data_IF_174335836016
#
_entry.id   IF_174335836016
#
_cell.length_a   1.000
_cell.length_b   1.000
_cell.length_c   1.000
_cell.angle_alpha   90.00
_cell.angle_beta   90.00
_cell.angle_gamma   90.00
#
_symmetry.space_group_name_H-M   'P 1'
#
loop_
_entity.id
_entity.type
_entity.pdbx_description
1 polymer ?
#
# COMPACT_ATOMS: atom_id res chain seq x y z
N UNK A 1 -2.64 22.01 -11.10
CA UNK A 1 -1.50 21.20 -10.41
C UNK A 1 -1.31 20.05 -10.44
N UNK A 2 -0.49 18.92 -10.27
CA UNK A 2 -0.68 17.49 -10.26
C UNK A 2 -1.51 17.51 -8.70
N UNK A 3 -1.20 17.95 -7.66
CA UNK A 3 -1.15 17.81 -6.51
C UNK A 3 -2.59 18.21 -6.65
N UNK A 4 -3.06 19.04 -7.13
CA UNK A 4 -4.79 19.50 -7.08
C UNK A 4 -5.31 18.11 -7.93
N UNK A 5 -4.96 17.81 -8.88
CA UNK A 5 -5.38 16.07 -9.08
C UNK A 5 -5.31 14.93 -8.08
N UNK A 6 -4.07 14.76 -7.86
CA UNK A 6 -3.91 13.60 -6.82
C UNK A 6 -5.04 13.97 -5.25
N UNK A 7 -5.44 15.05 -4.79
CA UNK A 7 -6.23 15.80 -3.87
C UNK A 7 -7.63 15.37 -4.15
N UNK A 8 -7.90 15.91 -5.70
CA UNK A 8 -9.43 15.48 -5.97
C UNK A 8 -9.34 13.48 -6.41
N UNK A 9 -8.50 12.56 -6.51
CA UNK A 9 -8.36 11.47 -6.32
C UNK A 9 -8.67 10.61 -4.96
N UNK A 10 -8.25 11.52 -4.14
CA UNK A 10 -8.38 11.11 -2.75
C UNK A 10 -9.76 11.41 -2.04
N UNK A 11 -10.63 12.85 -2.48
CA UNK A 11 -11.47 13.02 -2.33
C UNK A 11 -12.56 12.76 -2.54
N UNK A 12 -12.27 11.72 -3.84
CA UNK A 12 -13.25 10.69 -4.82
C UNK A 12 -13.40 9.33 -4.59
N UNK A 13 -12.00 8.75 -3.98
CA UNK A 13 -11.92 7.35 -3.30
C UNK A 13 -13.24 7.30 -2.11
N UNK A 14 -12.54 8.43 -1.65
CA UNK A 14 -13.21 8.54 0.25
C UNK A 14 -14.87 8.83 -0.08
N UNK A 15 -15.21 9.78 -0.84
CA UNK A 15 -16.45 10.03 -1.12
C UNK A 15 -17.64 8.54 -1.08
N UNK A 16 -16.50 8.15 -2.43
CA UNK A 16 -16.76 6.62 -2.95
C UNK A 16 -17.00 5.43 -1.91
N UNK A 17 -16.13 5.69 -0.93
CA UNK A 17 -16.05 4.71 0.25
C UNK A 17 -16.86 4.86 1.17
N UNK A 18 -17.25 6.42 1.59
CA UNK A 18 -18.42 6.49 2.25
C UNK A 18 -20.00 6.27 1.61
N UNK A 19 -20.13 6.65 0.11
CA UNK A 19 -21.34 5.75 0.04
C UNK A 19 -21.53 4.96 -0.20
N UNK A 20 -20.38 3.48 -0.19
CA UNK A 20 -20.66 2.46 -0.08
C UNK A 20 -20.94 1.73 1.14
N UNK A 21 -20.19 2.13 2.14
CA UNK A 21 -20.59 2.22 3.36
C UNK A 21 -22.13 2.40 3.99
N UNK A 22 -22.64 3.54 2.94
CA UNK A 22 -23.48 4.44 3.78
C UNK A 22 -23.55 4.96 5.29
N UNK A 23 -22.14 5.40 4.77
CA UNK A 23 -21.23 6.62 5.96
C UNK A 23 -21.69 8.14 6.15
N UNK A 24 -21.28 8.78 6.59
CA UNK A 24 -21.70 10.42 6.79
C UNK A 24 -20.42 10.86 7.24
N UNK A 25 -19.71 12.09 7.03
CA UNK A 25 -18.99 12.51 7.60
C UNK A 25 -19.00 12.49 8.83
N UNK A 26 -19.90 13.15 9.24
CA UNK A 26 -19.82 12.94 10.70
C UNK A 26 -20.17 12.25 11.53
N UNK A 27 -20.51 10.51 11.10
CA UNK A 27 -20.34 9.32 11.90
C UNK A 27 -18.87 8.73 11.78
N UNK A 28 -17.96 9.98 11.73
CA UNK A 28 -16.16 9.09 10.79
C UNK A 28 -15.76 9.90 12.62
N UNK A 29 -15.22 9.55 13.44
CA UNK A 29 -14.42 9.71 14.63
C UNK A 29 -13.07 10.06 14.47
N UNK A 30 -12.23 9.19 13.08
CA UNK A 30 -10.77 9.81 12.34
C UNK A 30 -10.69 9.37 11.20
N UNK A 31 -10.14 10.17 10.18
CA UNK A 31 -9.74 9.89 8.90
C UNK A 31 -7.76 9.59 9.32
N UNK A 32 -7.27 8.73 8.89
CA UNK A 32 -5.56 8.23 8.56
C UNK A 32 -5.71 8.63 7.20
N UNK A 33 -4.79 9.58 6.57
CA UNK A 33 -4.55 9.52 5.36
C UNK A 33 -3.19 10.32 4.96
N UNK A 34 -2.80 9.74 4.05
CA UNK A 34 -1.31 9.92 3.32
C UNK A 34 -1.33 9.81 1.86
N UNK A 35 -0.25 10.08 1.46
CA UNK A 35 0.11 10.11 0.32
C UNK A 35 2.06 10.38 0.20
N UNK A 36 2.34 10.54 -0.92
CA UNK A 36 4.04 10.00 -1.44
C UNK A 36 4.57 11.75 -0.99
N UNK A 37 3.84 12.70 -0.71
CA UNK A 37 4.48 14.09 -1.22
C UNK A 37 5.17 14.46 0.50
N UNK A 38 5.83 15.67 0.37
CA UNK A 38 6.68 15.71 1.59
C UNK A 38 5.48 16.95 2.51
N UNK A 39 5.23 16.69 3.77
CA UNK A 39 4.23 17.18 4.27
C UNK A 39 2.52 16.70 4.03
N UNK A 40 2.41 15.30 3.41
CA UNK A 40 1.43 15.20 2.64
C UNK A 40 -0.01 16.31 2.31
N UNK A 41 1.01 16.94 1.31
CA UNK A 41 -0.08 18.09 0.75
C UNK A 41 -0.83 17.40 0.22
N UNK A 42 -1.11 16.62 -0.48
CA UNK A 42 -2.24 16.12 -1.45
C UNK A 42 -3.52 15.84 -0.19
N UNK A 43 -2.93 15.00 1.03
CA UNK A 43 -3.96 14.59 1.79
C UNK A 43 -4.30 15.54 2.59
N UNK A 44 -3.46 16.46 3.19
CA UNK A 44 -4.02 17.73 3.90
C UNK A 44 -4.43 18.80 3.04
N UNK A 45 -4.54 18.66 1.70
CA UNK A 45 -5.80 19.46 1.07
C UNK A 45 -6.95 19.06 0.60
N UNK A 46 -6.87 17.53 0.43
CA UNK A 46 -8.24 16.74 -0.04
C UNK A 46 -8.92 16.63 1.58
N UNK A 47 -8.33 15.97 2.97
CA UNK A 47 -8.95 16.21 3.35
C UNK A 47 -9.64 17.42 4.41
N UNK A 48 -9.07 18.41 4.15
CA UNK A 48 -10.12 19.88 4.79
C UNK A 48 -11.85 19.49 4.38
N UNK A 49 -11.64 19.22 3.64
CA UNK A 49 -13.06 19.46 2.82
C UNK A 49 -13.80 18.79 3.58
N UNK A 50 -13.96 17.98 4.68
CA UNK A 50 -14.05 16.81 5.17
C UNK A 50 -14.80 17.38 6.33
N UNK A 51 -13.89 18.26 7.22
CA UNK A 51 -14.30 18.53 8.95
C UNK A 51 -14.74 17.32 9.68
N UNK A 52 -13.38 16.67 9.45
CA UNK A 52 -13.20 15.60 10.20
C UNK A 52 -11.89 15.50 10.68
N UNK A 53 -11.90 14.93 12.03
CA UNK A 53 -10.04 15.39 12.39
C UNK A 53 -9.29 13.99 11.69
N UNK A 54 -8.09 14.95 11.29
CA UNK A 54 -7.13 14.03 10.60
C UNK A 54 -5.86 13.85 11.13
N UNK A 55 -5.48 12.64 11.15
CA UNK A 55 -4.28 12.05 11.16
C UNK A 55 -3.48 12.30 10.03
N UNK A 56 -2.19 12.36 9.94
CA UNK A 56 -1.62 12.36 8.50
C UNK A 56 -0.75 10.96 8.72
N UNK A 57 -0.11 10.43 7.50
CA UNK A 57 0.38 8.79 7.66
C UNK A 57 1.51 9.40 6.78
N UNK A 58 2.78 9.15 6.81
CA UNK A 58 3.67 9.20 6.01
C UNK A 58 4.55 7.91 6.02
N UNK A 59 3.84 7.23 6.08
CA UNK A 59 4.88 5.61 5.57
C UNK A 59 5.02 5.21 3.85
N UNK A 60 5.10 6.44 3.14
CA UNK A 60 5.04 5.90 1.83
C UNK A 60 4.40 5.09 1.15
N UNK A 61 5.12 4.02 0.66
CA UNK A 61 4.34 2.82 -0.56
C UNK A 61 3.56 1.64 0.77
N UNK A 62 3.93 2.02 1.75
CA UNK A 62 2.73 1.20 2.96
C UNK A 62 2.17 2.19 3.62
N UNK A 63 1.58 3.70 3.35
CA UNK A 63 0.54 4.56 3.54
C UNK A 63 -0.77 3.78 4.05
N UNK A 64 -1.33 2.76 3.22
CA UNK A 64 -2.75 2.33 3.40
C UNK A 64 -3.07 1.24 4.03
N UNK A 65 -1.79 0.29 4.15
CA UNK A 65 -1.25 -0.99 5.38
C UNK A 65 -1.59 -0.09 6.66
N UNK A 66 -0.61 0.62 6.95
CA UNK A 66 -0.05 1.28 8.04
C UNK A 66 -1.90 2.34 8.61
N UNK A 67 -2.33 2.54 7.26
CA UNK A 67 -3.50 3.58 8.09
C UNK A 67 -4.75 2.21 8.10
N UNK A 68 -4.54 1.30 7.81
CA UNK A 68 -5.28 0.44 8.51
C UNK A 68 -5.58 -0.23 9.29
N UNK A 69 -3.95 -0.56 9.86
CA UNK A 69 -3.54 -1.46 11.34
C UNK A 69 -3.88 0.31 12.42
N UNK A 70 -3.44 1.29 12.17
CA UNK A 70 -3.94 2.35 12.76
C UNK A 70 -5.48 2.58 13.51
N UNK A 71 -6.52 2.27 11.64
CA UNK A 71 -7.74 2.30 12.12
C UNK A 71 -8.59 1.07 12.89
N UNK A 72 -7.62 -0.01 12.32
CA UNK A 72 -8.36 -1.22 13.49
C UNK A 72 -8.02 -0.89 14.96
N UNK A 73 -6.59 -0.86 15.26
CA UNK A 73 -6.07 -0.16 16.47
C UNK A 73 -7.19 0.86 17.22
N UNK A 74 -7.38 1.69 16.84
CA UNK A 74 -8.50 2.83 17.52
C UNK A 74 -9.87 2.38 17.64
N UNK A 75 -10.54 1.82 16.19
CA UNK A 75 -11.48 1.03 16.41
C UNK A 75 -11.37 -0.33 17.40
N UNK A 76 -10.64 -0.82 17.65
CA UNK A 76 -10.55 -2.12 18.24
C UNK A 76 -9.86 -1.63 19.86
N UNK A 77 -9.55 -0.53 20.25
CA UNK A 77 -9.44 -0.28 21.51
C UNK A 77 -10.62 0.53 21.55
N UNK A 78 -11.70 0.79 21.11
CA UNK A 78 -12.75 1.48 21.74
C UNK A 78 -12.41 2.75 21.79
N UNK A 79 -11.45 3.59 21.05
CA UNK A 79 -11.55 4.86 20.58
C UNK A 79 -11.86 6.02 20.10
N UNK A 80 -12.29 4.69 18.85
CA UNK A 80 -13.26 5.23 17.91
C UNK A 80 -14.21 4.21 17.39
N UNK A 81 -15.45 4.21 16.85
CA UNK A 81 -16.59 3.41 16.43
C UNK A 81 -16.35 3.31 15.00
N UNK A 82 -15.99 4.37 14.23
CA UNK A 82 -15.51 4.68 12.72
C UNK A 82 -14.62 5.15 12.22
N UNK A 83 -13.39 4.92 11.64
CA UNK A 83 -12.49 5.67 11.26
C UNK A 83 -12.41 5.46 9.46
N UNK A 84 -11.79 6.12 8.86
CA UNK A 84 -11.67 6.40 7.10
C UNK A 84 -10.26 6.28 7.05
N UNK A 85 -9.67 5.20 6.18
CA UNK A 85 -8.46 5.39 5.81
C UNK A 85 -8.28 5.99 4.41
N UNK A 86 -7.37 6.19 3.99
CA UNK A 86 -7.66 7.10 2.20
C UNK A 86 -6.10 7.20 1.54
N UNK A 87 -5.47 7.07 0.98
CA UNK A 87 -4.24 7.18 0.26
C UNK A 87 -3.91 7.02 -1.01
N UNK A 88 -3.42 7.64 -1.90
CA UNK A 88 -2.98 8.27 -2.63
C UNK A 88 -1.40 8.32 -3.24
N UNK A 89 -1.64 8.17 -4.74
CA UNK A 89 -0.40 8.45 -5.08
C UNK A 89 -0.35 9.24 -6.57
N UNK A 90 0.45 10.63 -7.31
CA UNK A 90 0.23 10.43 -8.45
C UNK A 90 1.46 10.49 -9.20
N UNK A 91 1.52 10.20 -9.92
CA UNK A 91 3.14 10.03 -11.57
C UNK A 91 4.28 10.90 -11.41
N UNK A 92 3.41 12.06 -11.93
CA UNK A 92 4.02 13.49 -12.09
C UNK A 92 4.67 14.33 -10.94
N UNK A 93 3.83 13.95 -9.59
CA UNK A 93 4.05 14.47 -7.94
C UNK A 93 5.06 13.95 -7.57
N UNK A 94 4.79 12.39 -7.48
CA UNK A 94 5.77 11.59 -6.53
C UNK A 94 6.96 11.58 -7.36
N UNK A 95 7.19 11.19 -9.11
CA UNK A 95 8.38 11.03 -10.26
C UNK A 95 9.84 12.90 -9.72
N UNK A 96 8.71 13.86 -10.04
CA UNK A 96 9.39 14.79 -9.72
C UNK A 96 9.50 15.22 -8.88
N UNK A 97 9.90 14.45 -7.37
CA UNK A 97 10.34 14.52 -5.67
C UNK A 97 11.02 13.81 -5.31
N UNK A 98 11.04 12.48 -6.00
CA UNK A 98 11.54 11.37 -5.35
C UNK A 98 12.52 10.56 -6.42
N UNK A 99 12.12 10.54 -7.71
CA UNK A 99 13.36 9.62 -8.27
C UNK A 99 13.76 10.22 -9.73
N UNK A 100 13.11 10.67 -11.27
CA UNK A 100 13.53 11.59 -12.05
C UNK A 100 12.58 12.65 -12.26
N UNK A 101 13.54 13.82 -12.44
CA UNK A 101 13.13 14.81 -12.68
C UNK A 101 12.43 14.73 -14.26
N UNK A 102 11.17 14.92 -15.11
CA UNK A 102 10.70 14.69 -15.90
C UNK A 102 11.07 15.00 -17.09
N UNK A 103 11.63 16.03 -16.50
CA UNK A 103 12.25 16.86 -17.78
C UNK A 103 13.51 16.60 -18.61
N UNK A 104 13.95 15.70 -17.69
CA UNK A 104 15.22 14.85 -18.40
C UNK A 104 15.09 13.96 -19.37
N UNK A 105 14.33 13.33 -19.13
CA UNK A 105 13.86 12.37 -20.43
C UNK A 105 14.81 10.93 -20.45
N UNK A 106 15.02 10.93 -19.33
CA UNK A 106 16.11 9.86 -19.10
C UNK A 106 15.68 8.25 -19.20
N UNK A 107 16.34 7.32 -19.96
CA UNK A 107 15.94 5.95 -19.78
C UNK A 107 16.01 5.26 -18.37
N UNK A 108 14.77 4.45 -18.01
CA UNK A 108 14.78 4.06 -16.89
C UNK A 108 15.26 2.18 -16.94
N UNK A 109 16.17 1.88 -15.79
CA UNK A 109 16.58 0.25 -16.09
C UNK A 109 15.41 -0.81 -16.12
N UNK A 110 15.80 -1.76 -16.40
CA UNK A 110 14.24 -2.86 -16.25
C UNK A 110 14.14 -2.58 -15.19
N UNK A 111 15.03 -2.84 -13.73
CA UNK A 111 14.71 -2.63 -12.37
C UNK A 111 13.70 -1.92 -11.82
N UNK A 112 13.81 -0.56 -12.54
CA UNK A 112 12.48 0.40 -11.91
C UNK A 112 11.58 0.16 -11.79
N UNK A 113 10.52 0.73 -11.35
CA UNK A 113 9.13 0.51 -11.02
C UNK A 113 8.50 2.41 -12.07
N UNK A 114 7.66 2.28 -11.86
CA UNK A 114 6.68 4.08 -12.53
C UNK A 114 5.52 3.86 -10.87
N UNK A 115 5.68 4.95 -10.62
CA UNK A 115 4.61 5.24 -9.88
C UNK A 115 3.22 5.35 -10.14
N UNK A 116 2.10 4.70 -9.59
CA UNK A 116 0.45 4.40 -10.03
C UNK A 116 0.15 5.51 -9.90
N UNK A 117 -0.65 6.38 -10.76
CA UNK A 117 -1.47 7.34 -10.38
C UNK A 117 -3.15 6.91 -9.59
N UNK A 118 -3.23 6.78 -8.68
CA UNK A 118 -4.59 6.24 -8.22
C UNK A 118 -4.62 6.57 -6.63
N UNK A 119 -5.68 6.27 -6.15
CA UNK A 119 -6.14 6.10 -4.54
C UNK A 119 -7.38 5.05 -4.40
N UNK A 120 -7.11 4.60 -2.78
CA UNK A 120 -7.80 4.08 -2.38
C UNK A 120 -8.75 4.29 -1.18
N UNK A 121 -9.44 3.95 -0.81
CA UNK A 121 -10.12 4.33 0.44
C UNK A 121 -10.97 3.29 1.43
N UNK A 122 -10.98 3.45 2.42
CA UNK A 122 -11.73 1.92 3.21
C UNK A 122 -12.26 2.77 4.50
N UNK A 123 -13.46 2.15 5.12
CA UNK A 123 -14.22 2.37 6.42
C UNK A 123 -13.52 1.20 7.60
N UNK A 124 -13.10 1.25 8.19
CA UNK A 124 -13.26 0.26 9.46
C UNK A 124 -13.87 1.06 10.76
N UNK A 125 -15.09 -0.73 10.94
CA UNK A 125 -16.09 -0.04 12.08
C UNK A 125 -16.33 -1.22 12.89
N UNK A 126 -16.39 -1.22 13.83
CA UNK A 126 -16.82 -2.32 14.90
C UNK A 126 -17.97 -3.13 14.62
N UNK A 127 -18.27 -2.47 13.60
CA UNK A 127 -20.28 -3.02 13.63
C UNK A 127 -20.34 -3.14 12.27
N UNK A 128 -20.98 -4.03 11.42
CA UNK A 128 -21.36 -4.09 10.49
C UNK A 128 -21.54 -5.31 9.65
N UNK A 129 -21.14 -5.48 8.47
CA UNK A 129 -20.97 -6.67 7.72
C UNK A 129 -20.25 -6.31 6.66
N UNK A 130 -18.51 -7.46 6.32
CA UNK A 130 -17.82 -6.86 5.48
C UNK A 130 -16.45 -7.63 5.50
N UNK A 131 -15.36 -7.32 5.12
CA UNK A 131 -14.04 -8.14 5.14
C UNK A 131 -13.64 -7.72 6.34
N UNK A 132 -13.31 -8.61 7.71
CA UNK A 132 -12.91 -8.64 8.86
C UNK A 132 -11.13 -8.22 9.32
N UNK A 133 -10.31 -7.45 9.94
CA UNK A 133 -8.89 -7.72 10.07
C UNK A 133 -9.14 -8.03 11.48
N UNK A 134 -8.66 -9.49 10.94
CA UNK A 134 -8.49 -10.05 12.14
C UNK A 134 -7.00 -10.21 12.99
N UNK A 135 -5.86 -9.94 12.07
CA UNK A 135 -4.30 -9.68 12.64
C UNK A 135 -3.78 -8.66 11.94
N UNK A 136 -2.67 -7.98 12.82
CA UNK A 136 -1.96 -7.07 12.04
C UNK A 136 -0.64 -7.13 12.85
N UNK A 137 0.61 -6.98 12.14
CA UNK A 137 2.17 -7.15 12.51
C UNK A 137 2.28 -5.98 12.28
N UNK A 138 3.26 -4.79 12.44
CA UNK A 138 3.86 -4.00 12.48
C UNK A 138 5.58 -4.43 12.13
N UNK A 139 6.10 -4.49 10.50
CA UNK A 139 7.54 -4.73 10.53
C UNK A 139 8.54 -3.65 11.10
N UNK A 140 9.59 -4.48 11.03
CA UNK A 140 10.91 -3.65 11.64
C UNK A 140 11.88 -3.23 10.26
N UNK A 141 12.60 -2.13 10.49
CA UNK A 141 13.78 -1.53 9.29
C UNK A 141 14.57 -2.76 9.45
N UNK A 142 14.64 -2.78 8.22
CA UNK A 142 15.56 -4.57 7.40
C UNK A 142 16.99 -3.66 6.70
N UNK A 143 17.81 -3.46 7.11
CA UNK A 143 18.95 -2.78 5.74
C UNK A 143 20.21 -3.97 5.53
N UNK A 144 19.97 -3.98 4.49
CA UNK A 144 21.29 -5.19 3.27
C UNK A 144 21.67 -4.55 2.69
N UNK A 145 21.74 -3.39 2.86
CA UNK A 145 22.81 -2.13 2.35
C UNK A 145 22.83 -2.10 0.65
N UNK A 146 21.91 -2.00 0.21
CA UNK A 146 21.52 -2.05 -1.04
C UNK A 146 21.42 -0.72 -1.56
N UNK A 147 22.07 -0.31 -2.48
CA UNK A 147 22.57 1.21 -2.48
C UNK A 147 21.85 1.75 -3.98
N UNK A 148 21.46 0.79 -4.60
CA UNK A 148 20.76 1.62 -6.34
C UNK A 148 19.56 1.16 -6.28
N UNK A 149 19.50 3.05 -6.25
CA UNK A 149 18.14 3.36 -6.20
C UNK A 149 17.33 3.09 -7.04
N UNK A 150 17.62 2.32 -8.11
CA UNK A 150 16.35 2.30 -9.46
C UNK A 150 16.34 0.57 -8.70
N UNK A 151 16.77 0.23 -8.10
CA UNK A 151 16.36 -1.25 -7.83
C UNK A 151 15.36 -1.36 -6.39
N UNK A 152 14.11 -0.78 -6.15
CA UNK A 152 13.71 -0.69 -4.96
C UNK A 152 12.99 -2.50 -4.70
N UNK A 153 12.68 -2.99 -5.68
CA UNK A 153 12.45 -4.46 -5.20
C UNK A 153 13.21 -5.13 -4.51
N UNK A 154 14.25 -4.75 -4.48
CA UNK A 154 15.98 -5.56 -4.03
C UNK A 154 16.15 -4.73 -2.48
N UNK A 155 16.07 -3.99 -2.20
CA UNK A 155 16.02 -3.03 -0.97
C UNK A 155 14.28 -3.81 -0.05
N UNK A 156 13.74 -3.86 -0.80
CA UNK A 156 12.36 -4.46 0.01
C UNK A 156 12.03 -5.63 -0.12
N UNK A 157 12.20 -6.62 -0.49
CA UNK A 157 12.23 -7.75 -0.61
C UNK A 157 12.71 -8.63 1.12
N UNK A 158 14.00 -8.05 1.82
CA UNK A 158 14.28 -8.51 2.86
C UNK A 158 13.37 -8.32 4.38
N UNK A 159 12.50 -7.01 3.75
CA UNK A 159 11.72 -6.30 4.82
C UNK A 159 10.33 -7.13 4.68
N UNK A 160 10.15 -7.76 3.86
CA UNK A 160 8.79 -8.20 3.31
C UNK A 160 9.17 -9.68 4.13
N UNK A 161 10.13 -10.41 3.58
CA UNK A 161 10.66 -11.55 4.11
C UNK A 161 10.27 -11.54 6.08
N UNK A 162 11.36 -10.81 6.08
CA UNK A 162 11.81 -10.85 7.36
C UNK A 162 9.90 -10.16 8.23
N UNK A 163 9.02 -9.20 7.75
CA UNK A 163 8.05 -9.27 8.09
C UNK A 163 6.91 -10.72 8.15
N UNK A 164 7.00 -11.25 7.01
CA UNK A 164 6.05 -12.35 6.51
C UNK A 164 6.52 -13.57 7.54
N UNK A 165 7.77 -14.15 7.83
CA UNK A 165 8.25 -15.02 8.45
C UNK A 165 7.74 -14.58 10.11
N UNK A 166 7.63 -13.14 10.86
CA UNK A 166 7.72 -13.02 11.55
C UNK A 166 6.13 -13.00 12.40
N UNK A 167 5.42 -12.87 11.48
CA UNK A 167 3.83 -12.81 11.21
C UNK A 167 3.36 -14.68 10.88
N UNK A 168 4.34 -15.28 10.45
CA UNK A 168 3.65 -17.10 10.65
C UNK A 168 3.95 -17.66 11.81
N UNK A 169 5.14 -17.04 12.27
CA UNK A 169 5.30 -17.24 13.50
C UNK A 169 5.28 -17.59 14.94
N UNK A 170 4.42 -15.63 14.69
CA UNK A 170 3.69 -15.17 15.74
C UNK A 170 2.26 -16.32 15.83
N UNK A 171 1.62 -16.15 14.72
CA UNK A 171 -0.03 -16.54 14.27
C UNK A 171 0.32 -18.09 14.34
N UNK A 172 1.23 -18.86 14.34
CA UNK A 172 1.80 -20.17 14.19
C UNK A 172 0.54 -20.71 12.53
N UNK A 173 1.08 -19.65 11.69
CA UNK A 173 0.25 -20.00 10.29
C UNK A 173 1.59 -20.08 9.25
N UNK A 174 0.77 -20.99 8.03
CA UNK A 174 1.76 -20.86 7.22
C UNK A 174 1.10 -20.52 5.67
N UNK A 175 2.09 -20.69 4.88
CA UNK A 175 1.41 -20.35 3.67
C UNK A 175 0.12 -21.05 2.80
N UNK A 176 -0.17 -22.13 2.95
CA UNK A 176 -1.29 -23.25 2.81
C UNK A 176 -2.84 -22.64 3.78
N UNK A 177 -2.73 -21.36 5.27
CA UNK A 177 -3.57 -20.76 5.08
C UNK A 177 -4.26 -19.77 4.35
N UNK A 178 -3.66 -19.30 3.36
CA UNK A 178 -3.67 -18.52 2.86
C UNK A 178 -4.59 -18.42 1.34
N UNK A 179 -5.33 -18.05 1.02
CA UNK A 179 -6.04 -17.69 -0.40
C UNK A 179 -5.12 -17.27 -1.20
N UNK A 180 -4.38 -16.11 -0.81
CA UNK A 180 -3.76 -15.52 -0.86
C UNK A 180 -2.96 -14.47 -0.14
N UNK A 181 -1.46 -14.08 -0.74
CA UNK A 181 -0.86 -13.20 0.09
C UNK A 181 -0.24 -12.34 -0.92
N UNK A 182 -0.78 -10.99 -0.97
CA UNK A 182 -0.38 -9.77 -1.11
C UNK A 182 0.46 -9.08 -0.57
N UNK A 183 1.56 -8.41 -2.01
CA UNK A 183 2.44 -7.36 -1.84
C UNK A 183 2.28 -6.15 -2.41
N UNK A 184 2.07 -5.39 -1.80
CA UNK A 184 1.85 -4.11 -2.47
C UNK A 184 2.78 -3.07 -3.66
N UNK A 185 3.75 -3.49 -3.41
CA UNK A 185 4.40 -2.96 -4.98
C UNK A 185 5.74 -3.64 -4.98
N UNK A 186 6.42 -4.47 -4.25
CA UNK A 186 7.92 -4.97 -4.63
C UNK A 186 8.28 -4.94 -6.11
N UNK A 187 6.98 -5.08 -7.15
CA UNK A 187 7.55 -5.43 -8.48
C UNK A 187 8.17 -6.85 -8.94
N UNK A 188 8.46 -6.81 -10.20
CA UNK A 188 8.95 -8.09 -10.45
C UNK A 188 10.53 -8.54 -9.54
N UNK A 189 11.75 -7.88 -9.52
CA UNK A 189 12.38 -8.20 -8.81
C UNK A 189 12.54 -8.14 -7.07
N UNK A 190 11.78 -7.69 -6.39
CA UNK A 190 11.12 -7.86 -5.11
C UNK A 190 10.54 -9.02 -5.16
N UNK A 191 9.47 -9.48 -5.78
CA UNK A 191 9.18 -10.76 -5.79
C UNK A 191 10.03 -11.62 -6.01
N UNK A 192 10.29 -11.88 -7.05
CA UNK A 192 11.83 -13.10 -7.05
C UNK A 192 12.38 -13.05 -5.80
N UNK A 193 12.74 -12.12 -5.39
CA UNK A 193 13.33 -12.62 -3.94
C UNK A 193 13.19 -12.63 -3.11
N UNK A 194 11.86 -12.07 -2.73
CA UNK A 194 10.64 -12.80 -1.56
C UNK A 194 10.93 -14.29 -1.44
N UNK A 195 10.82 -14.49 -3.15
CA UNK A 195 10.28 -15.86 -3.07
C UNK A 195 11.19 -16.73 -2.70
N UNK A 196 12.45 -16.66 -3.49
CA UNK A 196 13.51 -17.25 -3.21
C UNK A 196 14.16 -17.23 -1.70
N UNK A 197 14.24 -15.87 -0.84
CA UNK A 197 14.66 -16.07 0.64
C UNK A 197 13.30 -17.12 1.32
N UNK A 198 12.04 -17.01 0.95
CA UNK A 198 11.25 -17.91 1.74
C UNK A 198 11.22 -19.28 1.46
N UNK A 199 11.97 -19.30 -0.27
CA UNK A 199 12.11 -20.74 -0.03
C UNK A 199 13.08 -21.31 0.44
N UNK A 200 13.99 -20.85 1.13
CA UNK A 200 15.05 -21.36 1.17
C UNK A 200 14.78 -21.56 2.62
N UNK A 201 14.16 -20.93 3.91
CA UNK A 201 13.38 -21.66 4.90
C UNK A 201 12.40 -22.54 4.73
N UNK A 202 11.87 -23.05 3.46
CA UNK A 202 10.72 -24.16 3.54
C UNK A 202 9.55 -23.30 3.70
N UNK A 203 8.91 -22.42 3.14
CA UNK A 203 8.02 -21.41 3.12
C UNK A 203 7.74 -21.16 1.34
N UNK A 204 6.99 -22.15 0.58
CA UNK A 204 6.41 -21.87 -0.43
C UNK A 204 5.42 -21.06 -1.34
N UNK A 205 5.43 -19.81 -0.85
CA UNK A 205 4.78 -19.09 -1.97
C UNK A 205 4.08 -18.67 -3.13
N UNK A 206 4.59 -19.51 -4.15
CA UNK A 206 4.48 -19.56 -5.73
C UNK A 206 3.46 -19.11 -5.97
N UNK A 207 2.64 -20.00 -5.42
CA UNK A 207 0.52 -20.67 -5.90
C UNK A 207 0.37 -19.41 -5.42
N UNK A 208 0.39 -18.59 -4.29
CA UNK A 208 -0.65 -18.07 -3.71
C UNK A 208 0.33 -16.18 -3.46
N UNK A 209 1.23 -16.10 -3.73
CA UNK A 209 1.79 -14.69 -4.17
C UNK A 209 0.90 -14.20 -4.99
N UNK A 210 0.72 -13.11 -5.12
CA UNK A 210 0.82 -11.79 -5.73
C UNK A 210 1.27 -10.41 -5.66
N UNK A 211 1.45 -9.55 -6.49
CA UNK A 211 1.94 -8.42 -5.90
C UNK A 211 1.18 -7.22 -6.26
N UNK A 212 0.85 -6.36 -6.28
CA UNK A 212 0.05 -5.53 -6.81
C UNK A 212 0.30 -4.75 -7.44
N UNK A 213 1.95 -4.25 -7.54
CA UNK A 213 2.90 -3.60 -8.33
C UNK A 213 2.41 -4.51 -10.09
N UNK A 214 3.08 -5.84 -9.99
CA UNK A 214 2.69 -6.77 -11.03
C UNK A 214 1.06 -6.58 -11.86
N UNK A 215 0.08 -6.37 -10.72
CA UNK A 215 -1.27 -6.81 -11.20
C UNK A 215 -1.39 -5.44 -11.98
N UNK A 216 -1.49 -4.26 -11.51
CA UNK A 216 -1.58 -2.77 -11.69
C UNK A 216 -1.58 -2.13 -13.15
N UNK A 217 -0.85 -3.17 -13.83
CA UNK A 217 -0.15 -2.61 -15.55
C UNK A 217 -0.53 -4.03 -16.22
N UNK A 218 -0.73 -3.91 -17.64
CA UNK A 218 -0.51 -4.82 -18.69
C UNK A 218 1.06 -4.55 -18.96
N UNK A 219 1.83 -5.21 -18.16
CA UNK A 219 3.31 -5.40 -19.05
C UNK A 219 3.73 -6.20 -20.04
N UNK A 220 2.81 -6.64 -20.74
CA UNK A 220 2.75 -7.64 -22.17
C UNK A 220 2.64 -6.20 -23.04
N UNK A 221 1.48 -5.15 -22.87
CA UNK A 221 1.40 -3.86 -23.60
C UNK A 221 1.82 -2.64 -23.39
N UNK A 222 2.55 -2.34 -22.09
CA UNK A 222 2.71 -0.96 -21.48
C UNK A 222 3.93 -1.10 -20.70
N UNK A 223 4.98 -0.22 -20.91
CA UNK A 223 6.68 -0.01 -20.49
C UNK A 223 6.75 0.16 -19.54
N UNK A 224 6.16 -0.76 -18.36
CA UNK A 224 6.60 -0.17 -16.84
C UNK A 224 7.66 -1.37 -16.28
N UNK A 225 8.62 -1.97 -16.95
CA UNK A 225 9.59 -2.27 -16.38
C UNK A 225 9.46 -3.36 -15.74
N UNK A 226 9.54 -3.08 -14.19
CA UNK A 226 9.52 -3.71 -13.22
C UNK A 226 7.99 -3.93 -12.55
N UNK A 227 7.12 -3.05 -13.12
CA UNK A 227 6.37 -2.80 -12.67
C UNK A 227 5.22 -1.38 -11.91
N UNK A 228 4.42 -1.45 -11.56
CA UNK A 228 3.71 -0.07 -10.44
C UNK A 228 4.48 -0.41 -8.98
N UNK A 229 4.21 0.46 -8.73
CA UNK A 229 4.89 1.28 -7.29
C UNK A 229 3.81 2.35 -6.66
N UNK A 230 4.57 2.80 -5.50
CA UNK A 230 3.56 3.72 -4.42
C UNK A 230 2.44 3.77 -3.71
N UNK A 231 1.99 4.20 -2.89
CA UNK A 231 1.06 3.91 -1.89
C UNK A 231 -0.37 4.05 -2.75
N UNK A 232 -0.71 4.25 -3.99
CA UNK A 232 -1.64 4.38 -4.51
C UNK A 232 -1.80 2.76 -5.37
N UNK A 233 -0.78 2.28 -5.69
CA UNK A 233 -0.43 1.37 -6.10
C UNK A 233 -1.25 0.06 -5.52
N UNK A 234 -0.98 -0.19 -4.36
CA UNK A 234 -1.29 -0.97 -2.94
C UNK A 234 -2.87 -1.01 -2.68
N UNK A 235 -3.25 0.43 -2.28
CA UNK A 235 -4.73 0.82 -2.55
C UNK A 235 -5.61 0.62 -3.24
N UNK A 236 -5.09 1.23 -4.50
CA UNK A 236 -6.05 1.04 -5.90
C UNK A 236 -6.36 -0.59 -6.09
N UNK A 237 -5.59 -1.30 -5.96
CA UNK A 237 -5.38 -3.09 -5.99
C UNK A 237 -6.52 -3.70 -5.04
N UNK A 238 -5.86 -3.21 -3.71
CA UNK A 238 -6.80 -3.45 -2.35
C UNK A 238 -8.29 -3.29 -2.55
N UNK A 239 -8.79 -2.31 -2.71
CA UNK A 239 -10.43 -1.39 -3.39
C UNK A 239 -10.79 -1.95 -4.30
N UNK A 240 -9.57 -1.64 -5.39
CA UNK A 240 -10.35 -1.87 -6.53
C UNK A 240 -10.65 -3.52 -7.18
N UNK A 241 -9.81 -4.41 -6.44
CA UNK A 241 -10.29 -6.07 -7.01
C UNK A 241 -10.14 -7.01 -5.38
N UNK A 242 -8.77 -6.87 -4.59
CA UNK A 242 -8.87 -7.71 -3.60
C UNK A 242 -10.09 -7.72 -2.77
N UNK A 243 -10.35 -6.63 -1.97
CA UNK A 243 -11.93 -6.41 -1.26
C UNK A 243 -13.01 -7.03 -1.87
N UNK A 244 -13.30 -6.47 -3.15
CA UNK A 244 -14.21 -7.37 -3.93
C UNK A 244 -14.50 -8.48 -4.07
N UNK A 245 -13.18 -9.16 -4.32
CA UNK A 245 -13.22 -10.74 -4.87
C UNK A 245 -13.29 -11.53 -3.43
N UNK A 246 -12.58 -10.94 -1.94
CA UNK A 246 -13.32 -11.57 -0.69
C UNK A 246 -14.85 -10.86 -0.51
N UNK A 247 -15.55 -9.65 -0.69
CA UNK A 247 -16.42 -9.88 -0.66
C UNK A 247 -17.75 -10.78 -1.29
N UNK A 248 -17.19 -11.22 -2.82
CA UNK A 248 -17.79 -12.26 -3.87
C UNK A 248 -17.31 -13.74 -3.25
N UNK A 249 -16.45 -14.10 -2.11
CA UNK A 249 -16.12 -14.96 -1.53
C UNK A 249 -15.32 -15.98 -1.87
N UNK A 250 -14.65 -14.97 -3.44
CA UNK A 250 -13.50 -15.92 -4.32
C UNK A 250 -12.27 -15.53 -3.37
N UNK A 251 -12.00 -15.30 -2.32
CA UNK A 251 -11.12 -15.61 -1.32
C UNK A 251 -11.45 -14.72 0.24
N UNK A 252 -11.54 -16.25 0.84
CA UNK A 252 -11.93 -16.30 2.70
C UNK A 252 -10.61 -15.63 3.20
N UNK A 253 -9.45 -15.85 2.81
CA UNK A 253 -8.50 -15.49 4.20
C UNK A 253 -6.91 -14.76 3.18
N UNK A 254 -6.94 -13.50 2.92
CA UNK A 254 -5.92 -12.76 2.84
C UNK A 254 -4.57 -12.37 3.44
N UNK A 255 -3.53 -12.54 3.11
CA UNK A 255 -2.30 -11.68 3.92
C UNK A 255 -1.99 -10.28 3.02
N UNK A 256 -2.20 -9.34 3.28
CA UNK A 256 -1.99 -8.19 2.63
C UNK A 256 -0.74 -7.08 3.29
N UNK A 257 0.33 -7.39 2.85
CA UNK A 257 1.51 -6.77 3.19
C UNK A 257 2.41 -5.80 1.75
N UNK A 258 1.99 -4.45 3.17
CA UNK A 258 2.90 -2.91 2.19
C UNK A 258 4.17 -2.84 2.84
N UNK A 259 5.16 -2.19 2.11
CA UNK A 259 6.58 -1.79 2.60
C UNK A 259 6.88 -0.76 2.00
N UNK A 260 8.22 0.06 3.01
CA UNK A 260 7.74 1.08 2.31
C UNK A 260 9.86 1.25 2.28
N UNK A 261 10.17 1.89 1.39
CA UNK A 261 11.31 1.80 0.50
C UNK A 261 12.13 3.03 1.09
N UNK A 262 13.71 2.66 2.01
CA UNK A 262 14.39 4.07 2.56
C UNK A 262 15.71 3.48 1.91
N UNK A 263 16.30 4.26 0.75
CA UNK A 263 17.36 4.67 0.40
C UNK A 263 18.30 5.13 1.25
N UNK A 264 19.46 4.95 1.72
CA UNK A 264 20.53 6.12 2.13
C UNK A 264 20.51 7.21 0.91
N UNK A 265 20.58 8.68 1.83
CA UNK A 265 20.49 9.49 0.69
C UNK A 265 22.24 9.59 0.50
N UNK A 266 22.50 9.51 -1.17
CA UNK A 266 23.73 9.35 -1.69
C UNK A 266 23.77 11.25 -1.45
N UNK A 267 25.20 11.17 -0.69
CA UNK A 267 25.72 12.35 -0.17
C UNK A 267 26.44 12.69 -2.00
N UNK A 268 26.39 14.11 -2.05
CA UNK A 268 26.60 14.37 -3.37
C UNK A 268 28.61 14.68 -3.50
#
# INVERSE_FOLDING_TARGET
TWEKAEAKFQQEAFIGAMTKSKTHPEDIDFVFAGDLLNQLISSSYSMRSFNIPYLGQYGACSTMAQGIIMASFTVGGGSARETAVVTSSHFCTAERQYRYPLEYGGVRPQTAQWTVTGSGSVIVSNEGKGVEVVNATVGKIVDKGVKDINNMGAAMAPAAYDTILTYFNDTKTTPNDYDRIFTGDLGQVGSELLHQLLNDDGYNIDSVHRDCGLMIFDRDTQDVHAGGSGCGCGASVLCGKILKDMESEKYRNVLFLSLIHISEPTRP
#
